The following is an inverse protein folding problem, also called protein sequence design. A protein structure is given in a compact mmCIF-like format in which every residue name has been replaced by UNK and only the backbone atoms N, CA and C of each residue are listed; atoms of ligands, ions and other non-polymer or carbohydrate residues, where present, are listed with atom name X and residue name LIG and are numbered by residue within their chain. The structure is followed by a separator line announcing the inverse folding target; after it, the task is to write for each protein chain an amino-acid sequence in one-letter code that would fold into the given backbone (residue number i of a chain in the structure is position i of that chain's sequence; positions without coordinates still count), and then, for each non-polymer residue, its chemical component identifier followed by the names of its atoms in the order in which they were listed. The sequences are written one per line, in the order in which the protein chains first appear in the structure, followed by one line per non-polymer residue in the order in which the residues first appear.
data_IF_138216457042
#
_entry.id   IF_138216457042
#
_cell.length_a   1.000
_cell.length_b   1.000
_cell.length_c   1.000
_cell.angle_alpha   90.00
_cell.angle_beta   90.00
_cell.angle_gamma   90.00
#
_symmetry.space_group_name_H-M   'P 1'
#
loop_
_entity.id
_entity.type
_entity.pdbx_description
1 polymer ?
#
# COMPACT_ATOMS: atom_id res chain seq x y z
N UNK A 1 -7.57 15.20 -9.49
CA UNK A 1 -8.60 14.42 -9.70
C UNK A 1 -9.01 13.54 -8.49
N UNK A 2 -9.74 13.38 -7.80
CA UNK A 2 -9.85 12.53 -6.72
C UNK A 2 -10.26 11.07 -7.55
N UNK A 3 -9.30 10.26 -6.65
CA UNK A 3 -9.04 8.80 -7.42
C UNK A 3 -10.74 8.06 -6.98
N UNK A 4 -10.95 7.27 -8.66
CA UNK A 4 -12.18 6.92 -8.06
C UNK A 4 -12.49 5.80 -7.33
N UNK A 5 -13.50 4.97 -6.70
CA UNK A 5 -13.15 4.66 -5.56
C UNK A 5 -13.33 3.45 -6.09
N UNK A 6 -13.29 2.58 -7.54
CA UNK A 6 -12.51 1.62 -7.69
C UNK A 6 -11.26 1.48 -7.78
N UNK A 7 -10.34 2.52 -8.17
CA UNK A 7 -8.74 2.70 -8.35
C UNK A 7 -8.51 2.63 -6.40
N UNK A 8 -8.54 3.22 -5.37
CA UNK A 8 -8.93 2.90 -4.03
C UNK A 8 -9.28 1.78 -3.65
N UNK A 9 -9.85 0.92 -4.01
CA UNK A 9 -10.19 -0.12 -3.54
C UNK A 9 -9.03 -1.40 -4.35
N UNK A 10 -8.65 -0.98 -5.30
CA UNK A 10 -7.81 -1.72 -6.07
C UNK A 10 -6.07 -1.26 -5.39
N UNK A 11 -5.76 0.09 -5.07
CA UNK A 11 -5.23 0.09 -4.47
C UNK A 11 -4.47 -0.55 -2.51
N UNK A 12 -5.90 -0.08 -1.99
CA UNK A 12 -6.05 -1.34 -0.68
C UNK A 12 -5.50 -2.75 -0.53
N UNK A 13 -6.60 -3.15 -2.08
CA UNK A 13 -6.24 -4.47 -2.56
C UNK A 13 -4.93 -5.05 -2.63
N UNK A 14 -3.98 -4.15 -3.40
CA UNK A 14 -2.63 -4.55 -3.44
C UNK A 14 -1.61 -4.21 -2.15
N UNK A 15 -2.43 -3.59 -1.18
CA UNK A 15 -1.76 -3.17 0.06
C UNK A 15 -1.83 -4.61 1.12
N UNK A 16 -3.02 -4.92 0.88
CA UNK A 16 -3.69 -6.01 2.04
C UNK A 16 -2.64 -7.54 1.30
N UNK A 17 -2.37 -7.48 0.31
CA UNK A 17 -1.85 -8.67 -0.69
C UNK A 17 -0.31 -8.44 -0.25
N UNK A 18 0.68 -7.42 -0.11
CA UNK A 18 1.99 -7.09 -0.18
C UNK A 18 2.02 -7.22 1.62
N UNK A 19 1.18 -6.74 2.83
CA UNK A 19 1.48 -7.17 4.01
C UNK A 19 1.39 -8.78 4.09
N UNK A 20 0.86 -9.39 3.22
CA UNK A 20 0.35 -10.96 3.38
C UNK A 20 1.76 -11.46 2.75
N UNK A 21 2.17 -10.81 2.00
CA UNK A 21 3.75 -11.57 1.63
C UNK A 21 4.66 -11.26 2.96
N UNK A 22 4.77 -10.05 2.95
CA UNK A 22 5.38 -9.81 4.04
C UNK A 22 5.47 -10.62 5.49
N UNK A 23 4.40 -10.98 5.61
CA UNK A 23 4.20 -11.97 6.98
C UNK A 23 4.75 -13.38 6.53
N UNK A 24 4.83 -13.77 5.53
CA UNK A 24 5.13 -14.94 4.89
C UNK A 24 6.55 -14.98 4.17
N UNK A 25 7.29 -14.32 5.18
CA UNK A 25 8.92 -14.00 4.41
C UNK A 25 9.37 -15.35 4.05
N UNK A 26 9.37 -16.43 4.59
CA UNK A 26 9.80 -18.06 4.49
C UNK A 26 9.67 -19.09 3.17
N UNK A 27 8.12 -18.47 2.50
CA UNK A 27 7.31 -18.82 1.96
C UNK A 27 7.97 -18.88 0.23
N UNK A 28 7.79 -19.85 -0.96
CA UNK A 28 8.29 -19.53 -2.29
C UNK A 28 6.82 -18.29 -2.31
N UNK A 29 7.37 -17.10 -2.78
CA UNK A 29 6.66 -16.28 -3.68
C UNK A 29 5.57 -16.84 -4.28
N UNK A 30 6.22 -17.73 -5.25
CA UNK A 30 5.33 -18.48 -6.19
C UNK A 30 4.38 -18.86 -5.49
N UNK A 31 3.30 -19.32 -5.48
CA UNK A 31 2.02 -19.84 -4.79
C UNK A 31 1.32 -18.66 -3.76
N UNK A 32 2.14 -17.59 -3.17
CA UNK A 32 1.51 -15.96 -2.83
C UNK A 32 0.03 -16.41 -2.91
N UNK A 33 0.03 -15.91 -4.18
CA UNK A 33 -1.83 -15.42 -4.64
C UNK A 33 -2.42 -17.07 -4.70
N UNK A 34 -1.97 -17.99 -5.17
CA UNK A 34 -3.18 -19.05 -4.73
C UNK A 34 -3.23 -18.83 -2.90
N UNK A 35 -2.56 -18.85 -1.91
CA UNK A 35 -2.43 -19.06 -0.67
C UNK A 35 -3.41 -18.03 -0.34
N UNK A 36 -3.36 -16.79 -0.64
CA UNK A 36 -4.68 -15.22 -0.69
C UNK A 36 -5.73 -15.68 -1.11
N UNK A 37 -5.92 -16.10 -2.12
CA UNK A 37 -7.33 -16.62 -2.68
C UNK A 37 -7.79 -17.71 -2.14
N UNK A 38 -7.26 -18.87 -1.54
CA UNK A 38 -7.55 -19.37 -0.21
C UNK A 38 -8.25 -18.68 1.18
N UNK A 39 -7.46 -17.91 1.26
CA UNK A 39 -7.50 -17.24 2.60
C UNK A 39 -8.83 -16.21 2.15
N UNK A 40 -9.14 -15.64 1.53
CA UNK A 40 -10.32 -14.98 0.48
C UNK A 40 -11.83 -15.71 0.11
N UNK A 41 -11.11 -16.82 0.18
CA UNK A 41 -12.45 -17.98 -0.87
C UNK A 41 -12.78 -17.29 -2.35
N UNK A 42 -11.59 -17.17 -2.71
CA UNK A 42 -11.67 -16.48 -4.04
C UNK A 42 -11.32 -17.49 -4.87
N UNK A 43 -11.34 -17.71 -6.40
CA UNK A 43 -10.55 -18.48 -7.05
C UNK A 43 -9.16 -17.25 -7.68
N UNK A 44 -8.31 -18.07 -8.17
CA UNK A 44 -6.80 -17.46 -8.17
C UNK A 44 -6.88 -16.36 -9.29
N UNK A 45 -7.52 -17.10 -10.71
CA UNK A 45 -7.69 -16.54 -11.55
C UNK A 45 -8.41 -15.52 -11.08
N UNK A 46 -9.19 -14.95 -10.57
CA UNK A 46 -10.16 -14.03 -10.51
C UNK A 46 -9.45 -12.98 -9.70
N UNK A 47 -8.66 -13.49 -8.55
CA UNK A 47 -7.56 -12.26 -7.89
C UNK A 47 -6.06 -11.94 -9.27
N UNK A 48 -6.25 -13.21 -10.12
CA UNK A 48 -5.25 -12.50 -11.28
C UNK A 48 -5.84 -11.16 -11.68
N UNK A 49 -6.96 -11.15 -12.43
CA UNK A 49 -7.65 -10.44 -13.00
C UNK A 49 -7.65 -9.20 -12.33
N UNK A 50 -7.95 -9.27 -11.16
CA UNK A 50 -8.14 -7.86 -9.92
C UNK A 50 -6.13 -7.41 -10.10
N UNK A 51 -5.58 -8.49 -9.59
CA UNK A 51 -4.12 -8.27 -9.44
C UNK A 51 -3.74 -7.06 -10.82
N UNK A 52 -4.11 -7.80 -11.91
CA UNK A 52 -3.70 -7.13 -13.22
C UNK A 52 -4.35 -6.29 -13.64
N UNK A 53 -5.30 -5.29 -13.08
CA UNK A 53 -6.15 -4.28 -13.21
C UNK A 53 -6.83 -4.33 -14.49
N UNK A 54 -7.82 -5.91 -14.41
CA UNK A 54 -8.38 -6.17 -15.56
C UNK A 54 -9.85 -6.45 -15.27
N UNK A 55 -9.80 -6.64 -14.02
CA UNK A 55 -11.38 -6.82 -13.19
C UNK A 55 -11.62 -5.29 -11.95
N UNK A 56 -12.01 -4.62 -11.91
CA UNK A 56 -12.75 -3.85 -10.54
C UNK A 56 -13.35 -3.91 -9.69
N UNK A 57 -12.94 -3.64 -8.81
CA UNK A 57 -13.45 -4.23 -7.42
C UNK A 57 -15.06 -3.58 -7.01
N UNK A 58 -16.09 -3.78 -7.05
CA UNK A 58 -16.96 -3.13 -6.44
C UNK A 58 -17.39 -3.29 -5.03
N UNK A 59 -18.19 -2.91 -4.59
CA UNK A 59 -18.78 -2.53 -3.60
C UNK A 59 -18.78 -4.17 -2.70
N UNK A 60 -20.02 -4.91 -2.97
CA UNK A 60 -19.85 -6.29 -2.72
C UNK A 60 -18.95 -7.27 -2.36
N UNK A 61 -17.65 -6.58 -3.21
CA UNK A 61 -16.60 -7.69 -3.18
C UNK A 61 -15.47 -7.15 -2.00
N UNK A 62 -15.75 -5.65 -2.14
CA UNK A 62 -14.80 -5.07 -0.61
C UNK A 62 -15.31 -5.46 0.64
N UNK A 63 -16.80 -5.90 0.49
CA UNK A 63 -17.57 -5.80 2.23
C UNK A 63 -17.03 -7.50 1.78
N UNK A 64 -17.00 -8.16 1.31
CA UNK A 64 -16.53 -9.51 0.99
C UNK A 64 -14.94 -9.47 1.55
N UNK A 65 -14.16 -9.39 0.87
CA UNK A 65 -12.40 -8.95 1.48
C UNK A 65 -12.95 -8.72 3.06
N UNK A 66 -13.70 -7.24 3.31
CA UNK A 66 -13.19 -7.01 4.96
C UNK A 66 -13.48 -7.76 5.92
N UNK A 67 -15.15 -8.14 5.34
CA UNK A 67 -15.18 -9.73 6.24
C UNK A 67 -14.43 -11.11 6.81
N UNK A 68 -13.97 -10.76 5.21
CA UNK A 68 -13.25 -12.31 5.66
C UNK A 68 -11.38 -12.25 5.70
N UNK A 69 -10.93 -10.60 5.78
CA UNK A 69 -9.87 -10.51 6.51
C UNK A 69 -9.85 -9.87 8.15
N UNK A 70 -11.61 -9.92 8.31
CA UNK A 70 -11.95 -9.16 9.66
C UNK A 70 -11.17 -7.40 10.02
N UNK A 71 -11.51 -6.84 8.75
CA UNK A 71 -11.50 -5.25 8.65
C UNK A 71 -12.80 -5.05 9.19
N UNK A 72 -12.39 -3.37 9.42
CA UNK A 72 -13.71 -2.37 9.79
C UNK A 72 -14.27 -2.23 8.34
N UNK A 73 -15.49 -1.86 8.55
CA UNK A 73 -16.71 -1.31 7.83
C UNK A 73 -15.86 -0.46 6.91
N UNK A 74 -15.58 -0.31 5.43
CA UNK A 74 -15.32 0.76 4.72
C UNK A 74 -13.91 0.78 4.58
N UNK A 75 -13.24 -0.02 4.93
CA UNK A 75 -11.72 -0.56 5.00
C UNK A 75 -11.36 0.23 3.93
N UNK A 76 -11.82 -0.94 3.03
CA UNK A 76 -11.58 -1.09 1.22
C UNK A 76 -11.91 0.19 0.46
N UNK A 77 -12.79 1.17 0.91
CA UNK A 77 -13.54 2.92 0.31
C UNK A 77 -12.25 3.75 0.98
N UNK A 78 -12.04 3.82 1.70
CA UNK A 78 -10.74 4.71 2.39
C UNK A 78 -9.29 4.40 1.50
N UNK A 79 -8.74 6.00 1.55
CA UNK A 79 -7.28 5.69 1.28
C UNK A 79 -6.54 5.24 2.29
N UNK A 80 -5.28 3.98 2.42
CA UNK A 80 -4.58 3.85 3.85
C UNK A 80 -3.24 4.12 3.41
N UNK A 81 -2.91 4.45 2.37
CA UNK A 81 -1.89 5.01 2.04
C UNK A 81 -1.70 6.46 1.31
N UNK A 82 -1.76 7.43 1.64
CA UNK A 82 -1.41 8.74 0.98
C UNK A 82 -0.44 8.84 0.48
N UNK A 83 0.85 8.20 0.53
CA UNK A 83 2.03 8.31 0.18
C UNK A 83 2.32 7.17 -0.84
N UNK A 84 1.23 6.32 -1.29
CA UNK A 84 1.71 5.48 -1.96
C UNK A 84 0.96 6.16 -3.65
N UNK A 85 1.45 7.08 -4.06
CA UNK A 85 1.37 7.52 -5.46
C UNK A 85 2.47 6.73 -6.10
N UNK A 86 2.07 6.31 -7.49
CA UNK A 86 3.54 5.28 -7.73
C UNK A 86 4.81 6.37 -7.75
N UNK A 87 5.74 6.01 -6.89
CA UNK A 87 6.46 6.64 -7.12
C UNK A 87 7.50 6.25 -7.94
N UNK A 88 7.74 7.66 -8.71
CA UNK A 88 8.84 7.60 -9.90
C UNK A 88 9.71 7.01 -9.26
N UNK A 89 10.42 5.92 -10.33
CA UNK A 89 11.84 5.43 -9.57
C UNK A 89 12.57 6.23 -9.05
N UNK A 90 12.60 7.80 -9.90
CA UNK A 90 13.70 8.64 -8.88
C UNK A 90 12.67 9.38 -7.88
N UNK A 91 11.89 8.77 -7.10
CA UNK A 91 11.43 9.35 -6.05
C UNK A 91 11.09 7.99 -4.80
N UNK A 92 11.68 6.59 -5.47
CA UNK A 92 12.08 5.41 -4.76
C UNK A 92 13.58 5.46 -4.33
N UNK A 93 14.11 6.22 -5.47
CA UNK A 93 16.00 6.29 -5.47
C UNK A 93 15.62 7.21 -4.25
N UNK A 94 14.99 9.09 -4.61
CA UNK A 94 15.41 9.57 -3.39
C UNK A 94 15.23 8.94 -2.00
N UNK A 95 13.49 8.28 -1.79
CA UNK A 95 13.50 7.24 -0.25
C UNK A 95 14.53 6.60 0.11
N UNK A 96 14.99 5.35 -0.39
CA UNK A 96 16.03 4.84 -0.21
C UNK A 96 17.30 5.73 0.18
N UNK A 97 17.82 6.42 -0.57
CA UNK A 97 18.97 7.26 -0.18
C UNK A 97 18.50 8.19 0.95
N UNK A 98 17.56 8.96 0.95
CA UNK A 98 17.55 9.46 2.39
C UNK A 98 17.43 8.55 3.57
N UNK A 99 16.77 7.30 3.42
CA UNK A 99 16.46 6.19 4.74
C UNK A 99 17.94 6.17 5.00
N UNK A 100 18.35 5.55 3.88
CA UNK A 100 20.26 4.96 3.80
C UNK A 100 20.63 6.29 4.78
N UNK A 101 20.87 7.43 4.75
CA UNK A 101 21.43 8.64 5.25
C UNK A 101 20.83 8.55 6.62
N UNK A 102 19.60 8.98 6.86
CA UNK A 102 18.98 8.94 8.12
C UNK A 102 19.69 7.71 9.24
N UNK A 103 19.42 6.22 8.88
CA UNK A 103 20.09 5.32 9.51
C UNK A 103 21.55 5.59 9.54
N UNK A 104 22.29 5.91 8.55
CA UNK A 104 23.95 6.65 9.05
C UNK A 104 24.00 7.33 9.98
N UNK A 105 23.20 8.13 10.43
CA UNK A 105 23.14 9.88 11.02
C UNK A 105 21.94 9.95 11.81
N UNK A 106 21.23 9.25 12.49
CA UNK A 106 19.78 9.13 13.13
C UNK A 106 19.69 10.80 13.79
N UNK A 107 20.79 11.70 14.45
CA UNK A 107 20.35 12.75 15.20
C UNK A 107 20.32 13.53 14.37
N UNK A 108 21.74 14.11 13.88
CA UNK A 108 21.90 14.80 12.63
C UNK A 108 21.18 15.18 11.80
N UNK A 109 20.60 13.92 10.73
CA UNK A 109 19.54 13.68 9.88
C UNK A 109 18.19 14.21 10.68
N UNK A 110 17.91 13.81 11.67
CA UNK A 110 16.29 14.40 12.51
C UNK A 110 16.18 15.94 12.07
N UNK A 111 17.46 16.10 13.14
CA UNK A 111 17.29 17.58 13.62
C UNK A 111 17.47 18.63 12.14
N UNK A 112 18.19 18.13 11.04
CA UNK A 112 17.97 19.20 9.75
C UNK A 112 16.72 18.71 9.04
N UNK A 113 16.26 17.37 9.09
CA UNK A 113 14.91 17.51 8.53
C UNK A 113 13.71 18.53 9.18
N UNK A 114 13.90 18.28 10.57
CA UNK A 114 13.25 19.11 11.59
C UNK A 114 13.10 20.91 11.18
N UNK A 115 14.49 21.00 10.87
CA UNK A 115 14.56 22.60 10.73
C UNK A 115 14.05 23.04 9.09
N UNK A 116 14.21 22.13 8.30
CA UNK A 116 13.65 22.09 7.28
C UNK A 116 11.97 22.08 7.01
N UNK A 117 11.40 21.33 8.44
CA UNK A 117 10.17 21.31 8.34
C UNK A 117 9.31 22.43 8.53
N UNK A 118 10.29 22.71 9.98
CA UNK A 118 9.77 23.94 10.25
C UNK A 118 10.04 25.36 9.93
N UNK A 119 10.77 25.59 8.52
CA UNK A 119 11.05 26.48 7.91
C UNK A 119 9.83 26.45 6.90
N UNK A 120 9.43 25.55 6.39
CA UNK A 120 8.19 25.02 4.86
C UNK A 120 6.87 25.40 5.54
N UNK A 121 6.85 24.96 6.87
CA UNK A 121 5.24 25.40 7.58
C UNK A 121 5.11 26.51 8.02
N UNK A 122 6.29 27.38 8.26
CA UNK A 122 6.20 28.90 8.70
C UNK A 122 6.09 30.24 7.20
N UNK A 123 6.65 29.19 6.53
CA UNK A 123 6.41 30.09 4.62
C UNK A 123 5.11 29.69 4.62
N UNK A 124 4.58 28.98 4.88
CA UNK A 124 3.09 28.30 4.34
C UNK A 124 1.64 29.36 5.15
N UNK A 125 2.13 29.92 5.81
CA UNK A 125 0.85 31.13 6.65
C UNK A 125 0.96 32.44 5.71
#
# INVERSE_FOLDING_TARGET
MPLDSAQIRHRNFMKLFNDFINKHPDEPRRGMLKAFASRLQLSERYLSHIKCNRKNIGANLARTIEKRLRLPHGWMDREHDPYTMPLDDKEKIFIATALAFFRARPIEARDSLMHYFQQQFADAE
#
